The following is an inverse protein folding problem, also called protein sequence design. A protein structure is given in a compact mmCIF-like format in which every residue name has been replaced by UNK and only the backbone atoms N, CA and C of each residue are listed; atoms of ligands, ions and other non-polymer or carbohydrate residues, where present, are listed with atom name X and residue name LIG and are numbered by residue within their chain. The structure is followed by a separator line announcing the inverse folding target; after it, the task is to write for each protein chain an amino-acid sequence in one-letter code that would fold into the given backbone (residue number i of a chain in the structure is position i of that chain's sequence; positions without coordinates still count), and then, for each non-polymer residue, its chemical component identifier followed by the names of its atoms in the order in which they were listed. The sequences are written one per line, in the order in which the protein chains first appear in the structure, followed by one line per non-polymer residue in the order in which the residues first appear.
data_IF_422635889363
#
_entry.id   IF_422635889363
#
_cell.length_a   1.000
_cell.length_b   1.000
_cell.length_c   1.000
_cell.angle_alpha   90.00
_cell.angle_beta   90.00
_cell.angle_gamma   90.00
#
_symmetry.space_group_name_H-M   'P 1'
#
loop_
_entity.id
_entity.type
_entity.pdbx_description
1 polymer ?
#
# COMPACT_ATOMS: atom_id res chain seq x y z
N UNK A 1 -0.28 20.79 -18.70
CA UNK A 1 -0.66 21.09 -17.63
C UNK A 1 0.61 20.18 -16.94
N UNK A 2 1.72 20.76 -16.08
CA UNK A 2 2.50 20.47 -15.07
C UNK A 2 2.20 20.05 -14.22
N UNK A 3 2.62 19.14 -13.37
CA UNK A 3 1.66 18.50 -12.37
C UNK A 3 1.71 19.54 -10.85
N UNK A 4 3.27 20.63 -10.65
CA UNK A 4 2.68 21.46 -9.59
C UNK A 4 1.69 22.80 -10.16
N UNK A 5 1.28 22.87 -11.73
CA UNK A 5 0.14 23.24 -12.00
C UNK A 5 -1.44 22.92 -11.96
N UNK A 6 -1.57 21.66 -11.20
CA UNK A 6 -2.94 20.77 -10.86
C UNK A 6 -4.09 21.83 -10.07
N UNK A 7 -5.19 22.29 -10.06
CA UNK A 7 -5.84 22.79 -9.39
C UNK A 7 -7.42 22.09 -9.73
N UNK A 8 -7.67 20.93 -9.90
CA UNK A 8 -8.78 19.88 -9.74
C UNK A 8 -8.92 19.23 -8.68
N UNK A 9 -9.96 18.57 -8.14
CA UNK A 9 -9.87 17.90 -6.99
C UNK A 9 -8.75 16.73 -7.29
N UNK A 10 -8.83 15.93 -6.17
CA UNK A 10 -7.39 15.08 -6.05
C UNK A 10 -8.57 14.13 -5.02
N UNK A 11 -9.19 13.24 -5.08
CA UNK A 11 -9.74 12.35 -3.89
C UNK A 11 -9.27 11.15 -3.63
N UNK A 12 -9.06 10.69 -1.90
CA UNK A 12 -7.90 9.87 -1.52
C UNK A 12 -9.39 8.88 -1.44
N UNK A 13 -8.95 7.25 -2.03
CA UNK A 13 -9.92 6.33 -1.48
C UNK A 13 -9.24 5.88 -0.38
N UNK A 14 -10.06 5.50 0.30
CA UNK A 14 -9.73 4.14 1.47
C UNK A 14 -10.01 2.90 1.01
N UNK A 15 -9.37 2.23 1.77
CA UNK A 15 -9.68 0.78 1.52
C UNK A 15 -9.41 -0.02 3.24
N UNK A 16 -10.57 -0.92 3.18
CA UNK A 16 -11.06 -1.22 4.79
C UNK A 16 -10.75 -3.41 4.82
N UNK A 17 -10.82 -3.30 3.41
CA UNK A 17 -10.50 -4.83 2.91
C UNK A 17 -10.14 -5.34 1.38
N UNK A 18 -8.75 -4.83 1.05
CA UNK A 18 -8.15 -5.20 0.21
C UNK A 18 -6.63 -6.06 0.66
N UNK A 19 -6.85 -7.42 -0.07
CA UNK A 19 -5.70 -7.84 0.77
C UNK A 19 -4.29 -8.19 0.03
N UNK A 20 -5.14 -7.99 -1.53
CA UNK A 20 -4.16 -8.14 -2.61
C UNK A 20 -3.50 -6.68 -2.50
N UNK A 21 -3.74 -5.24 -2.75
CA UNK A 21 -3.07 -4.22 -2.31
C UNK A 21 -2.05 -4.38 -0.93
N UNK A 22 -2.91 -4.46 -0.28
CA UNK A 22 -2.22 -4.46 1.39
C UNK A 22 -1.08 -5.27 1.06
N UNK A 23 -1.23 -6.53 0.40
CA UNK A 23 0.02 -7.68 0.26
C UNK A 23 1.25 -7.27 -0.73
N UNK A 24 1.18 -6.64 -1.77
CA UNK A 24 2.12 -5.90 -2.11
C UNK A 24 2.76 -5.02 -1.03
N UNK A 25 2.31 -4.01 -0.39
CA UNK A 25 2.98 -3.10 0.31
C UNK A 25 3.73 -3.99 1.68
N UNK A 26 2.96 -5.16 1.85
CA UNK A 26 4.21 -5.77 2.64
C UNK A 26 5.04 -6.62 2.28
N UNK A 27 5.00 -6.95 0.98
CA UNK A 27 6.35 -7.23 0.28
C UNK A 27 7.70 -6.56 0.07
N UNK A 28 7.17 -4.90 -0.67
CA UNK A 28 7.68 -3.96 -0.83
C UNK A 28 8.58 -3.91 0.74
N UNK A 29 7.51 -3.27 2.07
CA UNK A 29 8.51 -2.64 3.14
C UNK A 29 9.15 -4.12 3.77
N UNK A 30 9.06 -5.12 3.40
CA UNK A 30 9.79 -6.17 3.89
C UNK A 30 11.16 -6.27 3.26
N UNK A 31 10.84 -6.19 1.99
CA UNK A 31 12.04 -6.03 0.93
C UNK A 31 13.09 -4.52 1.09
N UNK A 32 12.16 -3.63 1.41
CA UNK A 32 12.82 -2.73 1.65
C UNK A 32 14.07 -3.11 3.09
N UNK A 33 13.33 -3.13 4.36
CA UNK A 33 13.70 -3.39 5.50
C UNK A 33 14.82 -4.45 5.25
N UNK A 34 15.10 -4.86 4.25
CA UNK A 34 16.71 -6.29 4.30
C UNK A 34 17.37 -4.75 3.38
N UNK A 35 16.80 -4.23 2.66
CA UNK A 35 18.01 -3.23 1.98
C UNK A 35 18.51 -2.31 2.89
N UNK A 36 17.69 -1.72 3.62
CA UNK A 36 17.94 -0.29 4.76
C UNK A 36 18.85 -1.22 6.07
N UNK A 37 19.05 -2.83 6.54
CA UNK A 37 19.51 -3.39 7.32
C UNK A 37 20.29 -2.69 8.01
N UNK A 38 21.28 -2.07 7.53
CA UNK A 38 22.05 -1.19 8.33
C UNK A 38 21.56 0.16 9.09
N UNK A 39 20.87 0.89 8.21
CA UNK A 39 20.08 1.69 9.13
C UNK A 39 19.00 0.84 10.21
N UNK A 40 18.93 0.49 11.28
CA UNK A 40 18.46 -0.10 11.93
C UNK A 40 17.19 0.46 12.06
N UNK A 41 17.20 1.49 13.12
CA UNK A 41 16.12 2.09 12.97
C UNK A 41 14.81 2.24 11.84
N UNK A 42 15.55 2.55 11.08
CA UNK A 42 14.93 2.56 9.87
C UNK A 42 14.17 1.00 9.34
N UNK A 43 14.66 -0.12 8.98
CA UNK A 43 14.91 -1.38 9.05
C UNK A 43 13.41 -1.48 10.13
N UNK A 44 13.81 -1.48 11.71
CA UNK A 44 12.60 -1.74 11.97
C UNK A 44 11.51 -1.35 11.89
N UNK A 45 11.43 0.07 11.68
CA UNK A 45 10.15 0.89 11.38
C UNK A 45 9.56 0.07 10.12
N UNK A 46 10.34 -0.07 9.50
CA UNK A 46 9.73 -0.57 7.93
C UNK A 46 8.80 -2.50 7.95
N UNK A 47 10.12 -3.23 9.21
CA UNK A 47 9.64 -4.65 9.41
C UNK A 47 8.23 -4.50 9.88
N UNK A 48 8.03 -3.23 10.93
CA UNK A 48 6.60 -3.05 12.01
C UNK A 48 5.49 -2.72 10.77
N UNK A 49 6.23 -1.96 9.91
CA UNK A 49 4.93 -1.89 9.17
C UNK A 49 4.25 -2.93 7.97
N UNK A 50 5.70 -3.46 7.37
CA UNK A 50 5.23 -5.17 7.04
C UNK A 50 3.89 -5.50 8.05
N UNK A 51 4.57 -6.25 8.93
CA UNK A 51 4.00 -7.17 9.96
C UNK A 51 2.54 -6.58 10.32
N UNK A 52 2.01 -5.29 10.32
CA UNK A 52 0.77 -4.79 10.27
C UNK A 52 -0.34 -4.84 8.99
N UNK A 53 0.43 -4.25 8.05
CA UNK A 53 0.05 -4.88 7.02
C UNK A 53 -0.45 -5.98 6.85
N UNK A 54 0.50 -7.09 7.20
CA UNK A 54 0.40 -8.55 6.73
C UNK A 54 -0.83 -9.20 7.45
N UNK A 55 -0.87 -8.79 8.89
CA UNK A 55 -2.06 -8.67 9.68
C UNK A 55 -3.52 -8.25 9.18
N UNK A 56 -3.38 -7.14 8.63
CA UNK A 56 -4.48 -6.67 7.50
C UNK A 56 -4.92 -7.44 6.75
N UNK A 57 -3.96 -7.62 5.79
CA UNK A 57 -4.35 -8.38 4.39
C UNK A 57 -4.83 -9.86 4.91
N UNK A 58 -4.37 -10.70 6.09
CA UNK A 58 -4.76 -12.30 6.77
C UNK A 58 -6.02 -11.80 6.80
N UNK A 59 -6.30 -10.67 7.73
CA UNK A 59 -7.66 -10.68 8.36
C UNK A 59 -8.93 -9.72 7.09
N UNK A 60 -8.43 -9.24 6.61
CA UNK A 60 -9.21 -8.37 5.48
C UNK A 60 -9.52 -8.90 4.14
N UNK A 61 -9.68 -9.68 4.07
CA UNK A 61 -9.54 -10.63 2.38
C UNK A 61 -10.39 -9.43 1.57
N UNK A 62 -10.19 -9.44 0.63
CA UNK A 62 -10.62 -8.53 -0.47
C UNK A 62 -9.93 -7.78 -1.68
N UNK A 63 -10.36 -7.66 -2.74
CA UNK A 63 -9.54 -7.59 -3.52
C UNK A 63 -9.84 -5.93 -3.98
N UNK A 64 -8.63 -5.12 -3.94
CA UNK A 64 -8.55 -3.91 -4.09
C UNK A 64 -9.24 -2.87 -5.27
N UNK A 65 -9.36 -3.92 -6.66
CA UNK A 65 -10.23 -3.03 -7.17
C UNK A 65 -11.72 -3.40 -7.52
N UNK A 66 -11.90 -4.02 -6.34
CA UNK A 66 -13.73 -4.08 -5.79
C UNK A 66 -14.33 -2.79 -5.60
N UNK A 67 -15.21 -2.82 -6.41
CA UNK A 67 -16.33 -1.77 -5.89
C UNK A 67 -15.91 0.08 -6.08
N UNK A 68 -14.55 0.32 -6.41
CA UNK A 68 -14.05 1.15 -7.11
C UNK A 68 -13.98 1.20 -8.44
N UNK A 69 -14.53 2.12 -9.68
CA UNK A 69 -14.93 2.01 -10.46
C UNK A 69 -13.13 2.42 -11.37
N UNK A 70 -12.75 3.27 -10.84
CA UNK A 70 -11.47 4.10 -11.61
C UNK A 70 -10.41 2.66 -10.91
N UNK A 71 -9.87 2.12 -9.95
CA UNK A 71 -9.31 0.79 -10.20
C UNK A 71 -9.14 -0.44 -10.50
N UNK A 72 -10.88 -0.45 -10.91
CA UNK A 72 -10.96 -1.70 -11.69
C UNK A 72 -10.67 -1.34 -13.13
N UNK A 73 -10.54 0.29 -13.82
CA UNK A 73 -10.58 0.17 -14.86
C UNK A 73 -9.13 0.32 -15.47
N UNK A 74 -8.49 0.45 -14.13
CA UNK A 74 -6.80 0.89 -14.51
C UNK A 74 -6.04 -0.42 -13.91
N UNK A 75 -6.32 -1.23 -13.13
CA UNK A 75 -5.32 -1.55 -12.22
C UNK A 75 -6.15 -2.44 -11.37
N UNK A 76 -6.74 -3.93 -12.47
CA UNK A 76 -7.38 -4.81 -12.02
C UNK A 76 -6.68 -6.12 -11.80
#
# INVERSE_FOLDING_TARGET
MRPEDIDYPRPVVECHACSDLAAEMVAALAAASIVFKDNKDYSHKLVHGATTLFQFARDRRGRYSAGVSDTAKFYN
#
